data_IF_013577619099
#
_entry.id   IF_013577619099
#
_cell.length_a   1.000
_cell.length_b   1.000
_cell.length_c   1.000
_cell.angle_alpha   90.00
_cell.angle_beta   90.00
_cell.angle_gamma   90.00
#
_symmetry.space_group_name_H-M   'P 1'
#
loop_
_entity.id
_entity.type
_entity.pdbx_description
1 polymer ?
#
# COMPACT_ATOMS: atom_id res chain seq x y z
N UNK A 1 8.92 18.07 -15.01
CA UNK A 1 7.84 16.53 -14.74
C UNK A 1 7.25 16.50 -13.64
N UNK A 2 7.33 17.21 -12.66
CA UNK A 2 6.38 17.15 -11.39
C UNK A 2 5.24 18.12 -11.56
N UNK A 3 5.85 19.23 -11.99
CA UNK A 3 4.59 20.73 -12.17
C UNK A 3 3.23 20.43 -12.97
N UNK A 4 3.67 19.39 -14.24
CA UNK A 4 2.52 19.40 -15.09
C UNK A 4 1.64 17.87 -14.45
N UNK A 5 1.79 17.26 -13.63
CA UNK A 5 1.36 16.28 -12.87
C UNK A 5 0.06 16.94 -11.69
N UNK A 6 0.74 17.95 -11.12
CA UNK A 6 -0.05 19.01 -10.06
C UNK A 6 -1.22 19.68 -10.79
N UNK A 7 -0.63 20.41 -11.80
CA UNK A 7 -1.53 21.37 -12.27
C UNK A 7 -2.38 20.06 -13.15
N UNK A 8 -2.38 19.63 -13.81
CA UNK A 8 -3.40 18.38 -14.51
C UNK A 8 -4.29 17.65 -13.23
N UNK A 9 -3.94 17.34 -11.76
CA UNK A 9 -4.39 16.96 -10.67
C UNK A 9 -5.55 18.03 -10.23
N UNK A 10 -5.39 19.35 -10.41
CA UNK A 10 -5.84 20.93 -9.61
C UNK A 10 -7.10 21.23 -11.34
N UNK A 11 -6.73 21.05 -12.20
CA UNK A 11 -7.50 21.53 -13.18
C UNK A 11 -8.80 20.69 -13.13
N UNK A 12 -8.32 18.85 -13.17
CA UNK A 12 -9.08 17.80 -13.03
C UNK A 12 -10.35 17.06 -11.89
N UNK A 13 -9.98 17.61 -11.13
CA UNK A 13 -10.72 17.59 -9.52
C UNK A 13 -11.93 17.06 -9.76
N UNK A 14 -12.53 17.28 -10.38
CA UNK A 14 -14.28 16.93 -10.45
C UNK A 14 -14.20 15.29 -11.32
N UNK A 15 -13.00 15.22 -12.02
CA UNK A 15 -12.77 13.79 -12.78
C UNK A 15 -12.23 12.87 -11.42
N UNK A 16 -11.80 13.39 -10.24
CA UNK A 16 -11.08 12.92 -9.34
C UNK A 16 -12.04 12.42 -8.57
N UNK A 17 -13.40 12.52 -8.69
CA UNK A 17 -14.47 12.23 -7.62
C UNK A 17 -14.86 10.57 -7.79
N UNK A 18 -14.23 9.69 -8.86
CA UNK A 18 -13.72 8.62 -8.86
C UNK A 18 -13.29 7.38 -7.61
N UNK A 19 -14.08 6.34 -7.57
CA UNK A 19 -13.43 5.26 -6.46
C UNK A 19 -12.35 4.89 -6.42
N UNK A 20 -12.05 4.69 -7.84
CA UNK A 20 -10.27 4.48 -7.81
C UNK A 20 -9.05 5.56 -6.76
N UNK A 21 -9.59 6.71 -7.23
CA UNK A 21 -8.53 8.11 -6.74
C UNK A 21 -9.23 8.32 -5.21
N UNK A 22 -10.23 8.30 -5.03
CA UNK A 22 -9.98 8.23 -3.19
C UNK A 22 -9.40 7.15 -2.14
N UNK A 23 -9.83 5.98 -2.86
CA UNK A 23 -8.75 4.92 -2.22
C UNK A 23 -7.45 5.15 -2.63
N UNK A 24 -6.88 5.69 -3.94
CA UNK A 24 -5.59 6.12 -4.40
C UNK A 24 -5.07 7.74 -3.15
N UNK A 25 -5.87 8.12 -2.45
CA UNK A 25 -5.67 9.48 -1.67
C UNK A 25 -5.72 8.67 -0.36
N UNK A 26 -6.48 7.90 0.11
CA UNK A 26 -6.06 6.85 1.35
C UNK A 26 -4.74 6.48 1.53
N UNK A 27 -4.40 5.57 0.70
CA UNK A 27 -3.15 4.68 0.78
C UNK A 27 -2.09 6.09 1.14
N UNK A 28 -2.20 6.86 -0.15
CA UNK A 28 -1.32 8.38 -0.01
C UNK A 28 -0.88 8.96 1.33
N UNK A 29 -2.25 9.08 2.41
CA UNK A 29 -1.98 9.28 3.56
C UNK A 29 -0.79 8.42 4.20
N UNK A 30 -1.27 7.40 4.59
CA UNK A 30 -0.62 6.04 4.91
C UNK A 30 0.69 6.32 4.09
N UNK A 31 1.41 6.68 3.40
CA UNK A 31 2.75 6.33 2.45
C UNK A 31 3.08 7.34 3.24
N UNK A 32 2.15 8.96 3.32
CA UNK A 32 3.44 9.87 3.48
C UNK A 32 3.43 9.93 5.43
N UNK A 33 2.56 9.46 6.23
CA UNK A 33 2.89 8.66 7.56
C UNK A 33 3.61 8.22 7.75
N UNK A 34 3.63 6.84 7.12
CA UNK A 34 5.01 6.03 6.85
C UNK A 34 6.31 6.50 6.40
N UNK A 35 6.84 7.44 5.77
CA UNK A 35 7.92 8.61 5.59
C UNK A 35 8.37 9.00 6.73
N UNK A 36 7.42 9.54 7.16
CA UNK A 36 7.75 10.25 8.40
C UNK A 36 8.54 9.98 9.40
N UNK A 37 7.40 8.35 9.65
CA UNK A 37 8.01 7.17 10.90
C UNK A 37 9.68 6.70 10.57
N UNK A 38 9.73 6.54 9.36
CA UNK A 38 10.48 5.89 8.92
C UNK A 38 11.85 6.70 8.46
N UNK A 39 11.51 8.00 8.11
CA UNK A 39 12.72 9.19 8.26
C UNK A 39 13.24 8.64 9.74
N UNK A 40 12.52 9.06 10.93
CA UNK A 40 12.67 9.54 12.09
C UNK A 40 13.81 7.86 12.95
N UNK A 41 13.34 7.02 12.32
CA UNK A 41 13.98 5.42 12.57
C UNK A 41 15.19 5.34 11.70
N UNK A 42 15.55 5.76 10.83
CA UNK A 42 16.73 5.37 9.95
C UNK A 42 17.66 6.52 10.69
N UNK A 43 17.34 7.93 11.39
CA UNK A 43 18.35 8.41 12.14
C UNK A 43 19.21 7.86 13.57
N UNK A 44 17.75 6.73 13.91
CA UNK A 44 18.88 5.44 15.06
C UNK A 44 19.67 4.79 14.37
N UNK A 45 19.16 3.83 12.84
CA UNK A 45 19.93 3.24 12.35
C UNK A 45 21.39 3.46 11.60
N UNK A 46 21.57 4.58 11.75
CA UNK A 46 23.10 5.38 10.92
C UNK A 46 23.56 5.73 12.14
N UNK A 47 23.12 5.89 13.43
CA UNK A 47 24.07 6.49 14.81
C UNK A 47 24.12 7.54 14.86
N UNK A 48 22.49 8.45 14.62
CA UNK A 48 22.32 9.57 15.04
C UNK A 48 21.20 9.75 16.34
N UNK A 49 21.68 10.41 16.82
CA UNK A 49 21.02 10.80 18.08
C UNK A 49 20.92 9.68 19.05
N UNK A 50 21.77 8.60 19.22
CA UNK A 50 21.72 7.51 19.62
C UNK A 50 21.47 7.74 21.16
N UNK A 51 22.23 8.83 21.80
CA UNK A 51 22.10 9.09 23.39
C UNK A 51 20.45 9.07 23.94
N UNK A 52 19.44 10.06 22.73
CA UNK A 52 18.12 10.24 22.78
C UNK A 52 17.51 9.40 22.48
N UNK A 53 17.64 8.32 22.00
CA UNK A 53 16.53 7.22 21.12
C UNK A 53 16.95 5.82 22.36
N UNK A 54 18.46 5.54 23.40
CA UNK A 54 18.54 4.93 24.22
C UNK A 54 17.56 5.56 25.79
N UNK A 55 17.00 7.14 25.37
CA UNK A 55 16.85 7.38 27.06
C UNK A 55 15.45 7.72 26.69
N UNK A 56 14.95 7.27 25.52
CA UNK A 56 13.31 7.15 25.55
C UNK A 56 12.48 6.25 25.99
N UNK A 57 11.10 6.88 26.69
CA UNK A 57 10.62 5.58 27.38
C UNK A 57 9.65 4.58 26.57
N UNK A 58 9.45 3.27 27.35
CA UNK A 58 8.60 2.27 26.55
C UNK A 58 7.26 2.68 25.76
N UNK A 59 6.82 3.92 26.60
CA UNK A 59 5.64 4.15 25.74
C UNK A 59 5.64 5.33 24.67
N UNK A 60 6.98 6.13 24.27
CA UNK A 60 7.44 6.77 23.13
C UNK A 60 7.68 5.54 21.96
N UNK A 61 8.13 4.36 22.56
CA UNK A 61 8.70 3.55 21.92
C UNK A 61 7.78 2.72 21.25
N UNK A 62 6.55 2.57 21.84
CA UNK A 62 5.44 1.89 21.52
C UNK A 62 4.69 2.70 20.68
N UNK A 63 4.56 4.09 20.93
CA UNK A 63 4.01 4.78 19.83
C UNK A 63 4.97 4.91 18.35
N UNK A 64 6.48 4.69 18.04
CA UNK A 64 6.64 4.47 16.99
C UNK A 64 6.93 3.38 16.66
N UNK A 65 6.42 2.26 17.06
CA UNK A 65 6.11 1.00 16.30
C UNK A 65 4.86 0.44 16.22
N UNK A 66 3.69 1.42 17.15
CA UNK A 66 2.60 1.43 16.75
C UNK A 66 2.21 1.92 15.36
N UNK A 67 2.66 3.33 15.00
CA UNK A 67 2.95 4.08 13.85
C UNK A 67 3.13 3.15 12.71
N UNK A 68 4.30 2.60 12.74
CA UNK A 68 5.27 1.68 11.79
C UNK A 68 4.29 0.67 11.18
N UNK A 69 4.05 -0.35 12.40
CA UNK A 69 3.06 -1.39 11.69
C UNK A 69 1.70 -1.33 11.08
N UNK A 70 1.31 -0.31 11.76
CA UNK A 70 0.06 0.72 11.77
C UNK A 70 0.13 0.84 9.98
N UNK A 71 0.86 1.95 9.44
CA UNK A 71 1.22 2.04 8.31
C UNK A 71 1.28 0.87 7.10
N UNK A 72 2.12 -0.26 7.93
CA UNK A 72 2.27 -1.29 6.77
C UNK A 72 0.82 -2.11 6.21
N UNK A 73 0.56 -2.52 7.78
CA UNK A 73 -0.95 -2.85 7.70
C UNK A 73 -1.99 -2.57 6.86
N UNK A 74 -2.32 -0.96 6.73
CA UNK A 74 -2.84 -0.15 6.33
C UNK A 74 -2.56 0.30 5.02
N UNK A 75 -1.47 0.16 4.19
CA UNK A 75 -1.15 -0.16 3.02
C UNK A 75 -1.13 -1.22 2.05
N UNK A 76 -1.11 -2.33 2.75
CA UNK A 76 -1.24 -3.41 2.28
C UNK A 76 -2.81 -3.98 1.98
N UNK A 77 -3.86 -3.39 2.68
CA UNK A 77 -5.07 -3.09 2.96
C UNK A 77 -5.86 -2.29 1.35
N UNK A 78 -4.64 -1.10 1.39
CA UNK A 78 -5.59 -0.28 0.75
C UNK A 78 -5.11 -0.69 -0.80
N UNK A 79 -4.01 -1.42 -0.95
CA UNK A 79 -3.55 -1.62 -2.09
C UNK A 79 -4.52 -2.57 -2.72
N UNK A 80 -4.71 -3.89 -1.52
CA UNK A 80 -5.69 -4.89 -1.80
C UNK A 80 -7.53 -4.50 -2.42
N UNK A 81 -7.57 -3.39 -1.75
CA UNK A 81 -8.79 -2.90 -2.35
C UNK A 81 -8.39 -1.80 -3.72
N UNK A 82 -7.62 -1.44 -3.56
CA UNK A 82 -7.50 -1.13 -4.79
C UNK A 82 -7.23 -2.07 -6.18
N UNK A 83 -6.75 -2.58 -5.91
CA UNK A 83 -6.58 -4.25 -7.02
C UNK A 83 -7.83 -4.70 -7.26
N UNK A 84 -8.40 -4.95 -6.04
CA UNK A 84 -10.15 -5.15 -6.05
C UNK A 84 -10.92 -4.18 -6.91
N UNK A 85 -11.10 -2.96 -6.85
CA UNK A 85 -11.38 -1.85 -7.90
C UNK A 85 -11.27 -1.65 -8.87
N UNK A 86 -9.80 -2.11 -9.44
CA UNK A 86 -9.13 -2.48 -11.07
C UNK A 86 -10.29 -3.35 -11.68
N UNK A 87 -9.84 -4.65 -10.68
CA UNK A 87 -10.62 -6.09 -11.34
C UNK A 87 -12.13 -6.21 -11.55
N UNK A 88 -12.95 -5.09 -10.71
CA UNK A 88 -14.17 -5.04 -10.55
C UNK A 88 -14.56 -3.97 -12.39
N UNK A 89 -13.84 -2.80 -12.08
CA UNK A 89 -13.76 -2.30 -13.53
C UNK A 89 -13.67 -2.76 -14.92
N UNK A 90 -12.81 -4.14 -14.45
CA UNK A 90 -12.71 -4.85 -15.81
C UNK A 90 -13.91 -5.80 -16.29
N UNK A 91 -14.41 -6.18 -15.15
CA UNK A 91 -14.82 -7.39 -15.06
C UNK A 91 -16.65 -6.58 -15.27
N UNK A 92 -17.05 -5.31 -14.67
CA UNK A 92 -18.22 -4.69 -15.06
C UNK A 92 -18.28 -3.75 -15.32
N UNK A 93 -17.92 -3.16 -16.27
CA UNK A 93 -17.49 -1.99 -16.92
C UNK A 93 -19.05 -0.73 -16.71
N UNK A 94 -19.75 -0.93 -16.79
CA UNK A 94 -21.10 -0.14 -17.03
C UNK A 94 -21.30 0.05 -15.74
N UNK A 95 -21.39 -0.89 -14.43
CA UNK A 95 -21.47 -0.73 -12.96
C UNK A 95 -21.18 -0.63 -11.71
N UNK A 96 -19.65 -0.65 -12.24
CA UNK A 96 -18.59 -0.74 -10.97
C UNK A 96 -18.49 0.51 -10.21
N UNK A 97 -18.61 1.62 -10.84
CA UNK A 97 -18.40 2.94 -10.24
C UNK A 97 -19.99 2.98 -9.24
N UNK A 98 -21.21 2.66 -9.65
CA UNK A 98 -21.84 2.77 -8.78
C UNK A 98 -21.83 1.96 -7.33
N UNK A 99 -21.02 0.33 -7.78
CA UNK A 99 -21.03 -0.38 -6.70
C UNK A 99 -20.03 0.54 -5.42
N UNK A 100 -18.83 0.55 -6.43
CA UNK A 100 -17.59 1.00 -5.32
C UNK A 100 -18.24 2.67 -4.90
N UNK A 101 -18.89 3.56 -5.02
CA UNK A 101 -19.06 4.64 -4.61
C UNK A 101 -20.38 4.38 -3.09
N UNK A 102 -21.01 3.39 -3.36
CA UNK A 102 -21.65 2.59 -2.11
C UNK A 102 -20.33 1.77 -1.11
N UNK A 103 -19.74 1.49 -1.77
CA UNK A 103 -18.97 0.57 0.06
C UNK A 103 -17.50 1.33 0.02
N UNK A 104 -17.48 2.42 -0.73
CA UNK A 104 -15.90 3.29 -0.60
C UNK A 104 -16.08 3.80 0.77
N UNK A 105 -17.47 4.45 1.63
CA UNK A 105 -17.15 4.81 2.87
C UNK A 105 -16.54 3.28 3.97
N UNK A 106 -17.26 2.31 3.60
CA UNK A 106 -16.75 1.31 4.06
C UNK A 106 -15.40 0.88 3.80
N UNK A 107 -14.81 1.01 2.80
CA UNK A 107 -13.55 0.37 2.19
C UNK A 107 -12.36 1.44 3.15
N UNK A 108 -12.72 2.53 3.14
CA UNK A 108 -12.13 3.91 3.26
C UNK A 108 -11.95 3.25 4.96
N UNK A 109 -13.02 3.05 5.84
CA UNK A 109 -13.08 2.63 7.08
C UNK A 109 -12.32 1.53 7.19
N UNK A 110 -12.31 0.82 6.59
CA UNK A 110 -11.66 -0.98 6.36
C UNK A 110 -10.09 -0.37 6.76
N UNK A 111 -9.85 0.28 5.30
CA UNK A 111 -8.31 0.35 5.59
C UNK A 111 -7.78 1.55 6.73
N UNK A 112 -8.29 2.08 7.49
CA UNK A 112 -8.12 3.04 8.87
C UNK A 112 -8.19 2.25 10.30
N UNK A 113 -9.62 1.43 10.15
CA UNK A 113 -10.05 0.60 11.39
C UNK A 113 -9.39 -0.75 11.43
N UNK A 114 -9.13 -1.35 10.40
CA UNK A 114 -8.90 -2.74 10.54
C UNK A 114 -7.28 -2.93 11.27
N UNK A 115 -5.91 -1.88 10.39
CA UNK A 115 -4.98 -1.86 10.87
C UNK A 115 -5.22 -2.13 12.77
N UNK A 116 -5.89 -1.07 13.33
CA UNK A 116 -5.82 -0.91 14.76
C UNK A 116 -6.85 -2.21 15.52
N UNK A 117 -7.35 -3.18 15.46
CA UNK A 117 -7.23 -3.87 15.75
C UNK A 117 -5.77 -5.07 15.82
N UNK A 118 -5.18 -4.83 14.85
CA UNK A 118 -3.58 -5.84 15.01
C UNK A 118 -3.10 -4.88 15.71
N UNK A 119 -2.55 -3.77 15.95
CA UNK A 119 -1.43 -2.81 16.45
C UNK A 119 -1.78 -2.50 17.48
N UNK A 120 -3.44 -2.56 17.88
CA UNK A 120 -3.28 -1.82 19.30
C UNK A 120 -2.87 -2.81 20.65
N UNK A 121 -2.78 -4.31 20.27
CA UNK A 121 -2.05 -5.31 20.96
C UNK A 121 -0.74 -4.45 21.50
N UNK A 122 0.14 -3.46 20.58
CA UNK A 122 1.88 -3.01 20.42
C UNK A 122 1.15 -2.67 22.55
N UNK A 123 0.73 -2.04 22.52
CA UNK A 123 0.85 -0.67 23.78
C UNK A 123 0.31 -1.98 25.44
N UNK A 124 0.01 -2.94 24.90
CA UNK A 124 0.37 -3.97 26.40
C UNK A 124 1.58 -4.12 26.48
N UNK A 125 2.71 -4.23 25.44
CA UNK A 125 4.31 -4.37 26.12
C UNK A 125 5.08 -3.30 25.96
N UNK A 126 6.27 -4.06 26.70
CA UNK A 126 7.39 -3.26 26.55
C UNK A 126 8.68 -3.22 25.66
N UNK A 127 8.53 -2.21 25.33
CA UNK A 127 9.95 -1.57 24.71
C UNK A 127 11.08 -0.83 25.32
N UNK A 128 12.09 -1.28 24.63
CA UNK A 128 13.47 -0.95 24.69
C UNK A 128 13.98 -0.86 23.40
N UNK A 129 14.58 -0.09 23.62
CA UNK A 129 15.87 0.57 22.50
C UNK A 129 17.42 -0.07 23.14
N UNK A 130 17.88 -1.12 22.54
CA UNK A 130 19.30 -1.08 22.47
C UNK A 130 19.98 -0.76 21.09
N UNK A 131 21.50 -1.22 21.19
CA UNK A 131 22.70 -0.93 20.22
C UNK A 131 22.84 -2.67 20.03
N UNK A 132 22.55 -2.42 18.39
CA UNK A 132 23.37 -3.80 17.83
C UNK A 132 25.15 -3.96 17.95
N UNK A 133 25.37 -5.40 17.86
CA UNK A 133 26.69 -5.69 17.78
C UNK A 133 27.62 -4.61 17.36
N UNK A 134 27.03 -3.85 16.54
CA UNK A 134 28.23 -3.09 15.11
C UNK A 134 28.22 -1.53 16.59
N UNK A 135 27.43 -1.36 17.62
CA UNK A 135 27.81 -0.36 18.53
C UNK A 135 27.34 0.63 17.63
N UNK A 136 26.76 0.80 17.01
CA UNK A 136 26.15 1.96 15.85
C UNK A 136 24.73 2.09 15.58
N UNK A 137 24.39 0.71 15.09
CA UNK A 137 22.89 1.01 14.60
C UNK A 137 21.78 0.50 16.12
N UNK A 138 20.62 1.45 16.40
CA UNK A 138 19.61 1.10 16.97
C UNK A 138 18.63 0.43 16.99
N UNK A 139 18.22 -0.85 17.68
CA UNK A 139 16.93 -1.86 17.67
C UNK A 139 16.11 -1.15 18.37
N UNK A 140 14.60 -1.48 18.11
CA UNK A 140 13.76 -1.09 18.89
C UNK A 140 13.07 -2.74 19.35
N UNK A 141 13.29 -3.09 20.97
CA UNK A 141 12.93 -4.58 20.68
C UNK A 141 11.75 -4.51 21.75
N UNK A 142 11.19 -5.39 21.91
CA UNK A 142 10.22 -6.04 22.96
C UNK A 142 10.83 -6.76 24.30
N UNK A 143 10.48 -6.53 25.48
CA UNK A 143 11.22 -7.25 26.69
C UNK A 143 10.66 -8.77 26.72
N UNK A 144 9.63 -8.99 26.40
CA UNK A 144 8.97 -10.62 26.66
C UNK A 144 9.34 -11.12 25.00
N UNK A 145 10.40 -12.20 25.17
CA UNK A 145 11.38 -12.96 24.76
C UNK A 145 10.31 -13.94 23.33
N UNK A 146 8.95 -13.97 24.09
CA UNK A 146 7.76 -14.89 23.19
C UNK A 146 7.52 -14.06 21.91
N UNK A 147 7.41 -12.90 21.61
CA UNK A 147 6.47 -12.16 20.55
C UNK A 147 7.62 -11.40 19.82
N UNK A 148 7.70 -11.33 18.17
CA UNK A 148 8.16 -10.96 17.70
C UNK A 148 7.52 -10.49 16.46
N UNK A 149 7.25 -8.65 16.52
CA UNK A 149 6.46 -8.02 16.11
C UNK A 149 6.47 -7.62 14.49
N UNK A 150 7.98 -8.07 14.29
CA UNK A 150 8.73 -7.66 13.14
C UNK A 150 8.68 -9.22 12.05
N UNK A 151 8.58 -10.14 12.80
CA UNK A 151 7.72 -11.78 12.01
C UNK A 151 6.07 -11.12 11.82
N UNK A 152 5.43 -11.46 12.78
CA UNK A 152 4.27 -11.11 12.36
C UNK A 152 3.67 -10.39 11.61
N UNK A 153 4.43 -8.97 11.00
CA UNK A 153 4.24 -8.34 10.33
C UNK A 153 4.87 -8.39 8.81
N UNK A 154 5.83 -9.35 8.76
CA UNK A 154 6.60 -9.51 7.59
C UNK A 154 5.39 -10.92 7.15
N UNK A 155 4.66 -11.77 8.02
CA UNK A 155 4.34 -12.67 7.83
C UNK A 155 2.87 -12.29 7.04
N UNK A 156 2.45 -11.25 7.84
CA UNK A 156 0.93 -10.54 7.35
C UNK A 156 1.12 -9.77 5.72
N UNK A 157 2.62 -9.44 5.22
CA UNK A 157 2.79 -9.07 4.04
C UNK A 157 3.02 -9.81 3.20
N UNK A 158 3.66 -11.00 3.51
CA UNK A 158 3.62 -12.21 2.54
C UNK A 158 2.31 -12.62 2.41
N UNK A 159 1.37 -12.78 3.29
CA UNK A 159 -0.07 -12.97 3.11
C UNK A 159 -1.09 -12.02 2.14
N UNK A 160 -0.89 -11.33 2.06
CA UNK A 160 -1.00 -9.87 1.38
C UNK A 160 -0.71 -9.75 0.08
N UNK A 161 0.46 -9.92 -0.31
CA UNK A 161 1.45 -10.11 -1.37
C UNK A 161 0.77 -11.42 -2.33
N UNK A 162 0.55 -12.08 -1.90
CA UNK A 162 0.02 -13.61 -2.63
C UNK A 162 -1.31 -13.10 -3.01
N UNK A 163 -2.03 -12.55 -2.34
CA UNK A 163 -3.32 -12.04 -2.76
C UNK A 163 -3.74 -11.36 -3.59
N UNK A 164 -2.55 -10.25 -3.26
CA UNK A 164 -2.59 -8.85 -4.49
C UNK A 164 -2.22 -9.91 -5.62
N UNK A 165 -1.08 -10.23 -5.77
CA UNK A 165 -0.45 -11.34 -6.70
C UNK A 165 -1.69 -12.02 -7.49
N UNK A 166 -2.60 -12.70 -7.06
CA UNK A 166 -3.42 -13.84 -7.13
C UNK A 166 -4.57 -12.82 -8.02
N UNK A 167 -4.68 -11.78 -7.39
CA UNK A 167 -5.83 -10.56 -8.23
C UNK A 167 -5.36 -9.88 -9.10
N UNK A 168 -4.21 -9.46 -8.96
CA UNK A 168 -3.04 -9.21 -10.63
C UNK A 168 -3.52 -10.34 -11.70
N UNK A 169 -3.08 -11.73 -11.21
CA UNK A 169 -3.33 -12.41 -12.48
C UNK A 169 -4.83 -12.99 -13.13
N UNK A 170 -5.92 -12.59 -12.01
CA UNK A 170 -6.96 -12.53 -12.45
C UNK A 170 -7.42 -11.32 -13.14
N UNK A 171 -6.90 -10.35 -13.07
CA UNK A 171 -7.13 -9.24 -14.13
C UNK A 171 -6.71 -8.89 -15.05
N UNK A 172 -5.77 -10.01 -15.27
CA UNK A 172 -4.96 -9.55 -16.47
C UNK A 172 -5.46 -11.03 -17.57
N UNK A 173 -6.00 -11.93 -16.96
CA UNK A 173 -6.58 -12.84 -17.51
C UNK A 173 -8.15 -12.63 -17.48
N UNK A 174 -8.59 -11.69 -17.22
CA UNK A 174 -10.04 -11.11 -17.41
C UNK A 174 -9.83 -10.01 -18.53
N UNK A 175 -8.75 -9.07 -18.48
CA UNK A 175 -8.70 -8.94 -19.21
C UNK A 175 -8.11 -9.25 -20.95
N UNK A 176 -7.02 -10.12 -20.50
CA UNK A 176 -6.78 -10.74 -22.05
C UNK A 176 -8.01 -11.50 -22.73
N UNK A 177 -8.97 -12.24 -21.80
CA UNK A 177 -10.00 -12.60 -22.49
C UNK A 177 -11.27 -11.95 -23.10
N UNK A 178 -11.28 -10.88 -22.74
CA UNK A 178 -11.63 -9.72 -22.74
C UNK A 178 -11.32 -9.36 -24.40
N UNK A 179 -9.98 -8.49 -24.01
CA UNK A 179 -9.36 -8.04 -25.13
C UNK A 179 -9.57 -8.69 -26.63
N UNK A 180 -9.11 -10.69 -26.21
CA UNK A 180 -9.20 -11.85 -27.62
C UNK A 180 -10.89 -11.88 -27.72
N UNK A 181 -11.99 -11.59 -26.95
CA UNK A 181 -13.31 -11.54 -27.48
C UNK A 181 -13.58 -10.22 -28.36
N UNK A 182 -12.88 -9.07 -28.08
CA UNK A 182 -13.10 -8.02 -28.60
C UNK A 182 -11.79 -7.80 -30.02
N UNK A 183 -11.44 -8.14 -30.29
CA UNK A 183 -10.18 -8.39 -31.24
C UNK A 183 -11.00 -9.38 -32.29
N UNK A 184 -11.00 -10.38 -31.86
CA UNK A 184 -12.34 -11.76 -32.58
C UNK A 184 -13.66 -11.10 -33.31
N UNK A 185 -14.00 -9.75 -32.86
CA UNK A 185 -14.84 -8.82 -33.69
C UNK A 185 -14.06 -7.89 -33.99
N UNK A 186 -13.09 -7.40 -34.25
CA UNK A 186 -12.87 -6.49 -34.61
C UNK A 186 -11.31 -7.11 -35.51
N UNK A 187 -11.66 -7.96 -36.40
CA UNK A 187 -10.72 -8.71 -37.63
C UNK A 187 -11.33 -7.45 -38.49
N UNK A 188 -10.28 -5.72 -38.27
CA UNK A 188 -9.93 -5.08 -39.89
C UNK A 188 -9.51 -4.18 -38.71
N UNK A 189 -8.09 -3.90 -39.27
CA UNK A 189 -7.30 -2.99 -38.93
C UNK A 189 -5.98 -3.12 -38.32
N UNK A 190 -5.06 -3.61 -38.59
CA UNK A 190 -3.88 -3.99 -37.80
C UNK A 190 -2.96 -2.77 -36.85
N UNK A 191 -3.18 -1.45 -37.03
CA UNK A 191 -3.19 -0.05 -36.19
C UNK A 191 -3.04 -0.68 -34.79
N UNK A 192 -4.25 -1.54 -34.28
CA UNK A 192 -4.49 -1.76 -32.72
C UNK A 192 -3.90 -2.71 -31.69
N UNK A 193 -3.09 -3.62 -32.54
CA UNK A 193 -1.86 -4.02 -32.21
C UNK A 193 -0.89 -3.53 -31.70
N UNK A 194 -0.34 -2.65 -32.33
CA UNK A 194 0.94 -2.13 -31.93
C UNK A 194 0.47 -1.05 -30.61
N UNK A 195 -0.88 -0.22 -30.58
CA UNK A 195 -1.12 0.56 -29.58
C UNK A 195 -1.31 -0.72 -28.05
N UNK A 196 -1.88 -2.42 -28.61
CA UNK A 196 -1.62 -3.18 -27.05
C UNK A 196 -0.30 -3.52 -26.96
N UNK A 197 0.73 -3.55 -27.79
CA UNK A 197 2.29 -3.85 -27.45
C UNK A 197 2.55 -2.96 -26.55
N UNK A 198 2.52 -1.81 -26.65
CA UNK A 198 2.54 -0.49 -25.69
C UNK A 198 2.40 -0.37 -24.46
N UNK A 199 0.48 -0.53 -24.80
CA UNK A 199 -0.23 -0.49 -23.33
C UNK A 199 0.02 -1.99 -22.27
N UNK A 200 0.44 -2.86 -22.91
CA UNK A 200 0.97 -4.31 -22.14
C UNK A 200 2.51 -3.71 -21.34
N UNK A 201 2.87 -3.13 -22.56
CA UNK A 201 4.77 -2.91 -22.10
C UNK A 201 4.79 -1.54 -20.77
N UNK A 202 3.56 -0.47 -21.29
CA UNK A 202 3.43 -0.14 -19.75
C UNK A 202 2.75 -0.16 -18.71
N UNK A 203 1.54 -1.46 -18.56
CA UNK A 203 1.12 -2.22 -17.72
C UNK A 203 2.81 -2.90 -16.83
N UNK A 204 2.96 -3.69 -17.83
CA UNK A 204 4.73 -4.33 -17.12
C UNK A 204 5.40 -3.18 -16.35
N UNK A 205 5.85 -2.06 -17.28
CA UNK A 205 6.60 -1.33 -16.12
C UNK A 205 6.00 -0.75 -15.33
N UNK A 206 4.95 -0.42 -14.70
CA UNK A 206 3.83 0.04 -13.86
C UNK A 206 4.05 -0.87 -12.79
N UNK A 207 3.88 -2.46 -12.96
CA UNK A 207 4.08 -3.35 -12.01
C UNK A 207 5.65 -3.51 -11.75
N UNK A 208 6.44 -3.13 -12.94
CA UNK A 208 7.97 -3.04 -12.20
C UNK A 208 8.69 -2.13 -11.30
N UNK A 209 7.91 -0.81 -11.43
CA UNK A 209 8.29 0.31 -10.80
C UNK A 209 7.04 0.80 -9.67
N UNK A 210 5.95 -0.31 -9.13
CA UNK A 210 5.77 -0.17 -8.40
C UNK A 210 5.55 -1.43 -6.86
N UNK A 211 6.50 -2.40 -7.60
CA UNK A 211 6.64 -3.42 -6.71
C UNK A 211 8.13 -3.14 -6.05
#
# INVERSE_FOLDING_TARGET
MSESLVVIIITKWKDFNSSFFQLLIARAVLNILNFIISFGQRFGKVGLFTDIYLQLPSWVLAVICFFGYYCIHGENIATTLQLFNRLSSILWPFTYEKLWRRFLPLSVLLIFILPLTWTLQIFSHDFYAHLQADNQTITIDVKTMDINFAEDAAYSCVIFMFICLIINIATLFVYKTKVQSQSNKITSNGLQQTIEKRLTLYAFWTFVVMS
#
